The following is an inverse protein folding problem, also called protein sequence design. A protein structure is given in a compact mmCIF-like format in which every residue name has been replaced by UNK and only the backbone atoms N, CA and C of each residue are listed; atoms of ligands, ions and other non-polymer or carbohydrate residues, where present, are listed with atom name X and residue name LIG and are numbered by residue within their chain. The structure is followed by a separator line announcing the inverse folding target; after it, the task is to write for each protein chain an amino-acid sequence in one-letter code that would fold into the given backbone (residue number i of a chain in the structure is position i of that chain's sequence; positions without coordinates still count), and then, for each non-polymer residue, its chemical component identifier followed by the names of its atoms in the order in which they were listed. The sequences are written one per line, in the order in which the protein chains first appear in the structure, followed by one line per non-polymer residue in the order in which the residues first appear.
data_IF_533308739208
#
_entry.id   IF_533308739208
#
_cell.length_a   1.000
_cell.length_b   1.000
_cell.length_c   1.000
_cell.angle_alpha   90.00
_cell.angle_beta   90.00
_cell.angle_gamma   90.00
#
_symmetry.space_group_name_H-M   'P 1'
#
loop_
_entity.id
_entity.type
_entity.pdbx_description
1 polymer ?
#
# COMPACT_ATOMS: atom_id res chain seq x y z
N UNK A 1 12.09 -16.15 9.82
CA UNK A 1 12.79 -15.06 8.74
C UNK A 1 11.90 -14.14 8.79
N UNK A 2 12.74 -13.08 9.18
CA UNK A 2 12.01 -11.17 9.28
C UNK A 2 11.79 -11.08 7.73
N UNK A 3 10.71 -10.50 7.80
CA UNK A 3 10.16 -9.90 6.45
C UNK A 3 10.86 -8.49 6.42
N UNK A 4 10.91 -8.29 5.15
CA UNK A 4 11.37 -6.97 4.60
C UNK A 4 10.54 -5.79 5.05
N UNK A 5 11.00 -4.97 5.80
CA UNK A 5 10.42 -3.62 6.35
C UNK A 5 10.58 -2.22 5.16
N UNK A 6 9.28 -1.74 4.99
CA UNK A 6 9.21 -0.66 3.63
C UNK A 6 9.18 0.95 4.72
N UNK A 7 9.50 1.74 4.18
CA UNK A 7 9.54 3.10 4.63
C UNK A 7 8.25 3.33 3.60
N UNK A 8 7.79 4.43 4.37
CA UNK A 8 6.52 5.12 4.04
C UNK A 8 7.06 5.73 2.28
N UNK A 9 8.66 6.56 2.41
CA UNK A 9 8.74 7.22 0.81
C UNK A 9 8.71 5.51 -0.32
N UNK A 10 9.63 4.54 0.48
CA UNK A 10 9.63 3.42 -0.40
C UNK A 10 8.32 2.55 -0.60
N UNK A 11 7.53 2.85 0.13
CA UNK A 11 5.91 1.65 0.02
C UNK A 11 5.26 2.93 -1.36
N UNK A 12 5.55 4.01 -0.92
CA UNK A 12 4.62 5.26 -1.86
C UNK A 12 5.29 4.94 -3.21
N UNK A 13 6.31 4.76 -3.13
CA UNK A 13 7.55 4.38 -4.93
C UNK A 13 6.61 3.27 -5.49
N UNK A 14 6.73 2.51 -4.50
CA UNK A 14 6.44 0.94 -5.01
C UNK A 14 4.62 1.12 -5.97
N UNK A 15 3.75 1.62 -5.31
CA UNK A 15 2.65 1.68 -5.24
C UNK A 15 2.07 3.32 -6.08
N UNK A 16 3.62 3.88 -6.40
CA UNK A 16 3.09 5.16 -7.00
C UNK A 16 2.27 5.83 -6.88
N UNK A 17 2.42 6.12 -5.41
CA UNK A 17 1.37 7.27 -4.60
C UNK A 17 1.97 8.52 -3.65
N UNK A 18 1.74 9.40 -3.73
CA UNK A 18 2.47 10.58 -2.80
C UNK A 18 2.61 10.00 -1.05
N UNK A 19 3.95 10.41 -0.79
CA UNK A 19 3.78 10.04 1.09
C UNK A 19 2.52 10.40 1.52
N UNK A 20 1.84 11.61 1.08
CA UNK A 20 1.68 12.43 1.67
C UNK A 20 -0.15 11.33 1.31
N UNK A 21 -0.16 10.67 1.05
CA UNK A 21 -1.63 9.98 0.27
C UNK A 21 -1.49 9.00 0.77
N UNK A 22 -0.29 7.93 1.54
CA UNK A 22 -0.61 7.17 2.47
C UNK A 22 -0.86 7.16 3.97
N UNK A 23 0.23 9.02 4.39
CA UNK A 23 -0.40 9.13 5.40
C UNK A 23 -1.83 9.81 5.77
N UNK A 24 -2.50 10.61 4.93
CA UNK A 24 -3.44 10.58 5.01
C UNK A 24 -4.73 9.53 5.30
N UNK A 25 -4.36 8.75 4.91
CA UNK A 25 -5.04 7.19 4.58
C UNK A 25 -4.91 6.69 5.83
N UNK A 26 -3.67 6.66 6.77
CA UNK A 26 -3.26 5.55 7.95
C UNK A 26 -4.45 6.66 9.27
N UNK A 27 -4.60 7.97 8.62
CA UNK A 27 -4.83 8.71 9.80
C UNK A 27 -6.23 8.93 9.67
N UNK A 28 -6.95 8.81 8.44
CA UNK A 28 -8.68 8.49 8.09
C UNK A 28 -8.67 7.26 8.19
N UNK A 29 -7.82 5.99 7.83
CA UNK A 29 -8.73 4.89 7.97
C UNK A 29 -9.45 4.61 6.54
N UNK A 30 -9.22 5.61 5.55
CA UNK A 30 -10.39 5.65 3.76
C UNK A 30 -8.93 5.77 3.27
N UNK A 31 -8.91 5.61 1.69
CA UNK A 31 -8.19 5.26 0.61
C UNK A 31 -7.88 3.89 0.55
N UNK A 32 -6.07 4.04 0.78
CA UNK A 32 -5.57 3.51 0.53
C UNK A 32 -4.98 3.16 1.99
N UNK A 33 -5.70 1.30 1.95
CA UNK A 33 -5.79 0.44 3.00
C UNK A 33 -4.59 -0.63 2.93
N UNK A 34 -3.45 0.03 3.63
CA UNK A 34 -2.68 -1.13 3.67
C UNK A 34 -2.15 -0.95 5.17
N UNK A 35 -1.84 -2.58 5.91
CA UNK A 35 -1.42 -2.81 7.00
C UNK A 35 -0.23 -2.17 7.11
N UNK A 36 0.12 -1.65 8.65
CA UNK A 36 1.09 -1.02 8.75
C UNK A 36 1.85 -1.65 10.46
N UNK A 37 3.38 -1.86 10.43
CA UNK A 37 3.56 -1.51 11.63
C UNK A 37 4.09 0.04 12.27
N UNK A 38 3.65 0.00 13.65
CA UNK A 38 4.51 0.93 14.73
C UNK A 38 5.30 0.62 15.18
N UNK A 39 6.70 0.89 15.23
CA UNK A 39 7.77 0.89 15.43
C UNK A 39 8.48 1.82 16.62
N UNK A 40 8.05 2.01 17.81
CA UNK A 40 8.26 3.51 18.22
C UNK A 40 7.09 4.37 17.57
N UNK A 41 8.27 5.45 17.51
CA UNK A 41 8.04 6.69 16.46
C UNK A 41 7.37 6.79 15.00
N UNK A 42 8.46 5.27 14.43
CA UNK A 42 8.93 5.23 13.40
C UNK A 42 7.29 4.13 12.82
N UNK A 43 7.05 4.23 11.39
CA UNK A 43 5.65 3.78 10.13
C UNK A 43 6.64 2.68 9.77
N UNK A 44 6.33 1.42 9.29
CA UNK A 44 6.82 0.41 8.47
C UNK A 44 5.67 -0.14 8.27
N UNK A 45 5.87 -0.34 6.39
CA UNK A 45 5.01 -1.27 5.72
C UNK A 45 5.99 -2.79 5.35
N UNK A 46 5.59 -3.58 5.70
CA UNK A 46 5.79 -5.20 5.03
C UNK A 46 5.74 -5.32 3.76
N UNK A 47 6.73 -5.64 3.66
CA UNK A 47 6.44 -5.94 1.59
C UNK A 47 5.72 -6.52 1.49
N UNK A 48 5.44 -8.37 2.53
CA UNK A 48 3.90 -8.91 1.15
C UNK A 48 2.44 -7.93 1.73
N UNK A 49 2.28 -7.16 2.82
CA UNK A 49 1.33 -6.71 2.97
C UNK A 49 1.18 -5.74 1.59
N UNK A 50 2.38 -4.95 1.24
CA UNK A 50 2.39 -4.14 -0.15
C UNK A 50 1.90 -5.05 -1.06
N UNK A 51 2.59 -6.36 -1.36
CA UNK A 51 2.34 -6.90 -2.16
C UNK A 51 0.71 -7.53 -2.38
N UNK A 52 0.27 -7.26 -1.47
CA UNK A 52 -0.88 -8.35 -1.26
C UNK A 52 -2.02 -7.38 -1.93
N UNK A 53 -1.85 -5.91 -1.45
CA UNK A 53 -2.96 -4.77 -1.37
C UNK A 53 -2.75 -4.52 -3.12
N UNK A 54 -1.45 -4.68 -3.72
CA UNK A 54 -1.30 -4.81 -5.46
C UNK A 54 -2.33 -5.63 -5.68
N UNK A 55 -1.97 -6.89 -5.51
CA UNK A 55 -2.26 -8.06 -6.00
C UNK A 55 -3.83 -7.75 -6.11
N UNK A 56 -4.55 -7.39 -4.85
CA UNK A 56 -5.92 -7.00 -4.65
C UNK A 56 -6.81 -6.05 -5.24
N UNK A 57 -5.85 -5.30 -5.64
CA UNK A 57 -6.77 -4.20 -7.15
C UNK A 57 -5.98 -4.39 -8.12
N UNK A 58 -5.72 -5.75 -8.97
CA UNK A 58 -5.18 -6.29 -10.03
C UNK A 58 -6.44 -6.33 -10.85
N UNK A 59 -6.89 -6.09 -11.44
CA UNK A 59 -8.31 -6.33 -12.36
C UNK A 59 -7.53 -7.02 -13.81
N UNK A 60 -8.33 -8.54 -13.98
CA UNK A 60 -8.23 -8.99 -15.36
C UNK A 60 -8.68 -8.16 -16.26
N UNK A 61 -7.81 -8.29 -17.51
CA UNK A 61 -8.65 -7.33 -18.81
C UNK A 61 -9.77 -8.06 -19.39
N UNK A 62 -9.80 -9.20 -18.95
CA UNK A 62 -10.48 -10.29 -19.36
C UNK A 62 -11.99 -9.66 -19.55
N UNK A 63 -12.55 -9.09 -19.98
CA UNK A 63 -14.17 -8.68 -19.16
C UNK A 63 -14.04 -7.47 -18.50
N UNK A 64 -13.43 -7.32 -17.65
CA UNK A 64 -13.97 -6.25 -17.17
C UNK A 64 -13.45 -5.03 -17.30
N UNK A 65 -13.62 -4.25 -17.20
CA UNK A 65 -13.27 -4.24 -17.59
C UNK A 65 -13.30 -2.82 -17.58
N UNK A 66 -13.61 -2.40 -17.56
CA UNK A 66 -13.50 -1.99 -17.60
C UNK A 66 -13.52 -1.13 -17.52
N UNK A 67 -13.58 -1.29 -17.37
CA UNK A 67 -12.96 -0.25 -17.43
C UNK A 67 -12.50 0.73 -16.63
N UNK A 68 -12.52 0.50 -16.84
CA UNK A 68 -12.36 0.83 -16.32
C UNK A 68 -12.46 1.28 -16.49
N UNK A 69 -11.44 1.29 -16.86
CA UNK A 69 -11.32 1.72 -16.36
C UNK A 69 -11.69 2.20 -16.30
#
# INVERSE_FOLDING_TARGET
MIERLLTPKQASEIIQVTVDSLANSRHTGLGIKIPYCKLGKFVRYKESDIQAYIEANTFDHTGESKGSV
#
